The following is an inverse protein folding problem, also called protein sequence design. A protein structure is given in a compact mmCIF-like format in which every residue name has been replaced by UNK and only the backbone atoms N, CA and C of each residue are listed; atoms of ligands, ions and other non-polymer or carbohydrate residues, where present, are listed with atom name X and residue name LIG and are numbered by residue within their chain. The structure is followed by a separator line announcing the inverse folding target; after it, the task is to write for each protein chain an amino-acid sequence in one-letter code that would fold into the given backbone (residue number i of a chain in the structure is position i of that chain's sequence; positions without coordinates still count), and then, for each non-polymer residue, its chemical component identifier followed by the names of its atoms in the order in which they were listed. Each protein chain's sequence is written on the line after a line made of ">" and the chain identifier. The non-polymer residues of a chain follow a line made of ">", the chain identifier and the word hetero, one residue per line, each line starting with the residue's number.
data_IF_258300650672
#
_entry.id   IF_258300650672
#
_cell.length_a   1.000
_cell.length_b   1.000
_cell.length_c   1.000
_cell.angle_alpha   90.00
_cell.angle_beta   90.00
_cell.angle_gamma   90.00
#
_symmetry.space_group_name_H-M   'P 1'
#
loop_
_entity.id
_entity.type
_entity.pdbx_description
1 polymer ?
#
# COMPACT_ATOMS: atom_id res chain seq x y z
N UNK A 1 20.89 4.72 -9.03
CA UNK A 1 21.48 3.70 -7.72
C UNK A 1 20.43 3.69 -6.59
N UNK A 2 19.16 3.36 -6.13
CA UNK A 2 18.84 4.03 -5.07
C UNK A 2 18.42 3.16 -3.45
N UNK A 3 19.24 1.78 -3.74
CA UNK A 3 19.57 1.08 -2.19
C UNK A 3 20.44 1.98 -1.58
N UNK A 4 20.64 1.51 -0.19
CA UNK A 4 21.64 1.82 0.50
C UNK A 4 22.28 0.74 1.48
N UNK A 5 23.38 0.44 1.81
CA UNK A 5 24.01 -0.07 2.99
C UNK A 5 24.64 1.06 3.99
N UNK A 6 24.26 0.86 5.16
CA UNK A 6 24.19 1.75 6.38
C UNK A 6 24.89 0.82 7.25
N UNK A 7 26.07 1.11 8.30
CA UNK A 7 26.77 0.26 9.42
C UNK A 7 26.52 0.84 10.95
N UNK A 8 25.78 0.22 11.32
CA UNK A 8 25.45 0.48 13.12
C UNK A 8 26.06 -0.02 13.80
N UNK A 9 26.39 -0.02 15.22
CA UNK A 9 26.87 -1.25 16.09
C UNK A 9 26.01 -1.78 16.40
N UNK A 10 26.17 -3.46 17.07
CA UNK A 10 25.26 -3.84 17.20
C UNK A 10 24.31 -3.82 18.35
N UNK A 11 23.22 -3.87 18.84
CA UNK A 11 21.99 -3.21 20.18
C UNK A 11 22.10 -2.14 20.08
N UNK A 12 22.36 -0.88 18.82
CA UNK A 12 22.21 0.38 18.80
C UNK A 12 20.66 0.37 18.44
N UNK A 13 19.79 1.54 19.28
CA UNK A 13 18.61 1.64 18.73
C UNK A 13 18.35 1.76 17.26
N UNK A 14 17.20 1.66 16.16
CA UNK A 14 17.20 2.09 15.19
C UNK A 14 17.27 3.58 15.10
N UNK A 15 16.39 4.02 16.11
CA UNK A 15 16.29 5.72 16.41
C UNK A 15 17.44 6.79 16.43
N UNK A 16 18.79 5.82 16.37
CA UNK A 16 20.20 6.49 16.38
C UNK A 16 20.40 6.84 15.06
N UNK A 17 19.62 6.35 13.61
CA UNK A 17 19.99 6.54 12.47
C UNK A 17 18.85 7.94 12.44
N UNK A 18 18.98 9.37 12.66
CA UNK A 18 18.44 10.16 12.08
C UNK A 18 17.58 10.59 10.72
N UNK A 19 15.90 10.57 10.51
CA UNK A 19 15.74 10.45 9.46
C UNK A 19 15.34 9.79 8.63
N UNK A 20 15.71 8.17 8.99
CA UNK A 20 15.68 7.24 8.26
C UNK A 20 14.24 6.06 8.79
N UNK A 21 14.29 5.94 10.15
CA UNK A 21 13.32 5.31 10.92
C UNK A 21 12.49 6.43 11.91
N UNK A 22 12.74 6.88 12.01
CA UNK A 22 12.04 8.24 12.99
C UNK A 22 10.34 8.03 12.85
N UNK A 23 10.19 8.15 11.39
CA UNK A 23 8.26 8.82 10.70
C UNK A 23 7.79 7.26 10.70
N UNK A 24 8.57 6.06 10.65
CA UNK A 24 8.16 4.87 10.26
C UNK A 24 6.71 4.68 11.12
N UNK A 25 5.68 4.00 10.23
CA UNK A 25 4.43 3.51 10.83
C UNK A 25 4.57 2.40 11.42
N UNK A 26 3.59 1.18 11.63
CA UNK A 26 3.15 0.07 12.23
C UNK A 26 3.46 -0.73 11.05
N UNK A 27 3.87 -2.12 11.54
CA UNK A 27 3.83 -2.98 10.30
C UNK A 27 2.76 -3.75 10.60
N UNK A 28 2.28 -4.22 9.62
CA UNK A 28 0.93 -4.21 8.91
C UNK A 28 0.68 -5.12 9.00
N UNK A 29 1.50 -6.32 9.52
CA UNK A 29 1.13 -7.69 10.58
C UNK A 29 0.86 -7.50 12.37
N UNK A 30 1.13 -6.27 12.73
CA UNK A 30 0.90 -6.56 14.25
C UNK A 30 -0.18 -5.45 14.09
N UNK A 31 -0.44 -6.25 15.69
CA UNK A 31 -1.59 -6.74 16.31
C UNK A 31 -2.47 -4.61 16.86
N UNK A 32 -1.49 -4.31 16.73
CA UNK A 32 -1.73 -2.97 17.46
C UNK A 32 -2.08 -1.85 16.03
N UNK A 33 -2.22 -2.49 14.93
CA UNK A 33 -2.80 -1.65 13.48
C UNK A 33 -3.49 -2.02 13.06
N UNK A 34 -4.55 -1.57 13.41
CA UNK A 34 -6.01 -1.25 13.14
C UNK A 34 -6.70 -0.10 12.72
N UNK A 35 -8.23 0.14 12.11
CA UNK A 35 -9.03 0.81 11.64
C UNK A 35 -9.35 1.77 12.18
N UNK A 36 -9.00 1.96 13.50
CA UNK A 36 -9.24 3.15 14.78
C UNK A 36 -8.01 3.96 14.59
N UNK A 37 -6.84 3.52 14.47
CA UNK A 37 -5.27 3.87 14.20
C UNK A 37 -5.32 4.39 12.68
N UNK A 38 -5.49 4.06 12.21
CA UNK A 38 -5.98 4.57 10.54
C UNK A 38 -6.89 5.84 10.92
N UNK A 39 -7.97 5.97 11.17
CA UNK A 39 -9.30 6.83 11.89
C UNK A 39 -8.52 8.00 12.27
N UNK A 40 -7.73 7.98 13.36
CA UNK A 40 -6.99 8.89 14.48
C UNK A 40 -6.37 9.26 13.97
N UNK A 41 -4.87 8.62 12.89
CA UNK A 41 -4.13 9.26 12.56
C UNK A 41 -4.41 10.30 10.85
N UNK A 42 -5.54 10.53 10.35
CA UNK A 42 -5.71 10.71 9.58
C UNK A 42 -7.00 12.23 9.60
N UNK A 43 -7.95 11.90 10.53
CA UNK A 43 -8.41 13.06 11.12
C UNK A 43 -7.68 14.63 10.72
N UNK A 44 -8.38 15.57 10.23
CA UNK A 44 -7.92 16.21 9.28
C UNK A 44 -7.22 16.81 8.58
N UNK A 45 -7.02 15.52 7.59
CA UNK A 45 -6.08 15.51 5.93
C UNK A 45 -6.93 15.73 5.07
N UNK A 46 -7.00 16.47 4.48
CA UNK A 46 -7.22 16.68 3.01
C UNK A 46 -6.67 15.66 2.19
N UNK A 47 -5.06 15.66 2.16
CA UNK A 47 -4.52 14.73 1.76
C UNK A 47 -5.37 13.46 1.19
N UNK A 48 -5.02 12.88 -0.08
CA UNK A 48 -5.57 11.58 -0.87
C UNK A 48 -5.05 10.73 0.09
N UNK A 49 -5.85 9.38 0.41
CA UNK A 49 -5.77 8.13 0.77
C UNK A 49 -4.38 7.45 0.26
N UNK A 50 -4.27 7.34 -0.71
CA UNK A 50 -3.62 6.85 -1.76
C UNK A 50 -2.07 7.35 -0.88
N UNK A 51 -1.88 8.94 -1.69
CA UNK A 51 -0.26 9.47 -0.55
C UNK A 51 -0.43 9.36 0.55
N UNK A 52 -1.57 9.09 1.24
CA UNK A 52 -1.06 8.78 2.92
C UNK A 52 -0.98 7.74 2.90
N UNK A 53 -0.99 6.66 2.58
CA UNK A 53 -0.46 5.31 2.61
C UNK A 53 1.00 5.14 2.10
N UNK A 54 1.35 5.65 1.14
CA UNK A 54 2.63 5.90 0.53
C UNK A 54 3.18 7.08 1.33
N UNK A 55 3.23 6.96 1.96
CA UNK A 55 4.10 8.08 3.03
C UNK A 55 4.73 7.11 4.29
N UNK A 56 4.44 6.14 4.22
CA UNK A 56 4.79 5.18 5.37
C UNK A 56 4.40 5.60 6.64
N UNK A 57 4.31 6.85 7.17
CA UNK A 57 4.02 7.43 8.41
C UNK A 57 3.08 6.30 9.55
N UNK A 58 1.66 5.93 9.40
CA UNK A 58 0.85 5.12 8.88
C UNK A 58 0.97 3.61 9.33
N UNK A 59 1.44 3.10 8.28
CA UNK A 59 2.24 1.86 7.78
C UNK A 59 2.66 1.66 7.03
N UNK A 60 4.11 0.67 7.05
CA UNK A 60 5.27 0.59 6.95
C UNK A 60 5.05 -0.26 5.59
N UNK A 61 5.68 -0.56 4.79
CA UNK A 61 5.38 -1.85 3.73
C UNK A 61 4.56 -1.70 2.37
N UNK A 62 3.59 -0.63 2.31
CA UNK A 62 2.64 -0.77 1.75
C UNK A 62 2.79 0.44 0.59
N UNK A 63 3.54 -0.27 -0.24
CA UNK A 63 4.38 0.21 -1.64
C UNK A 63 3.27 0.76 -2.83
N UNK A 64 3.27 0.64 -3.68
CA UNK A 64 2.48 1.21 -5.34
C UNK A 64 1.74 0.46 -5.76
N UNK A 65 2.01 -1.02 -5.85
CA UNK A 65 1.17 -1.85 -5.92
C UNK A 65 0.33 -2.21 -5.25
N UNK A 66 0.79 -2.64 -3.75
CA UNK A 66 -0.42 -2.82 -2.53
C UNK A 66 -1.17 -2.08 -2.52
N UNK A 67 -0.67 -0.54 -2.27
CA UNK A 67 -1.91 0.52 -2.18
C UNK A 67 -2.93 0.55 -2.97
N UNK A 68 -2.83 0.31 -4.65
CA UNK A 68 -3.72 0.51 -5.25
C UNK A 68 -4.71 -0.96 -5.00
N UNK A 69 -3.87 -2.26 -5.14
CA UNK A 69 -4.49 -3.31 -4.98
C UNK A 69 -5.85 -3.04 -3.66
N UNK A 70 -4.72 -3.13 -2.35
CA UNK A 70 -5.75 -2.81 -1.25
C UNK A 70 -7.28 -1.94 -1.30
N UNK A 71 -6.72 -0.66 -1.92
CA UNK A 71 -7.78 0.25 -2.10
C UNK A 71 -9.36 -0.19 -2.93
N UNK A 72 -8.67 -0.96 -4.26
CA UNK A 72 -9.36 -1.85 -4.85
C UNK A 72 -10.35 -2.77 -3.88
N UNK A 73 -9.52 -3.63 -3.09
CA UNK A 73 -10.38 -4.54 -2.34
C UNK A 73 -11.47 -3.69 -1.10
N UNK A 74 -10.82 -2.72 -0.95
CA UNK A 74 -11.32 -2.15 0.40
C UNK A 74 -12.88 -1.30 -0.33
N UNK A 75 -12.98 -1.37 -2.04
CA UNK A 75 -13.89 -0.19 -2.32
C UNK A 75 -13.65 0.98 -1.88
N UNK A 76 -12.36 1.69 -1.92
CA UNK A 76 -11.83 3.07 -1.33
C UNK A 76 -11.22 3.74 -2.46
N UNK A 77 -12.14 4.70 -2.72
CA UNK A 77 -11.62 5.94 -4.45
C UNK A 77 -10.04 6.29 -3.32
N UNK A 78 -8.97 6.14 -4.79
CA UNK A 78 -8.08 6.49 -4.07
C UNK A 78 -7.83 8.11 -4.19
N UNK A 79 -8.21 8.85 -4.71
CA UNK A 79 -8.48 10.41 -4.27
C UNK A 79 -9.05 10.79 -3.40
N UNK A 80 -10.09 9.88 -2.50
CA UNK A 80 -11.02 10.29 -1.31
C UNK A 80 -9.87 10.77 -0.52
N UNK A 81 -10.52 11.99 0.37
CA UNK A 81 -9.56 12.33 1.34
C UNK A 81 -9.18 11.79 2.20
N UNK A 82 -8.31 11.54 2.86
CA UNK A 82 -7.86 10.41 4.01
C UNK A 82 -8.97 11.08 5.77
N UNK A 83 -8.97 11.75 5.62
CA UNK A 83 -9.63 13.15 7.13
C UNK A 83 -11.00 12.52 6.82
N UNK A 84 -11.53 12.41 5.72
CA UNK A 84 -13.24 11.73 5.12
C UNK A 84 -13.85 10.46 4.84
N UNK A 85 -12.44 9.30 5.26
CA UNK A 85 -13.05 7.97 5.58
C UNK A 85 -13.71 7.81 6.94
N UNK A 86 -14.67 6.72 6.70
CA UNK A 86 -15.10 6.35 8.16
C UNK A 86 -14.27 5.07 9.13
N UNK A 87 -14.09 5.13 10.32
CA UNK A 87 -13.69 4.14 11.06
C UNK A 87 -13.50 2.09 10.47
N UNK A 88 -15.08 2.26 10.43
CA UNK A 88 -15.76 0.77 9.72
C UNK A 88 -14.73 0.80 8.04
N UNK A 89 -14.74 1.90 7.49
CA UNK A 89 -14.17 1.82 5.89
C UNK A 89 -12.42 1.49 6.01
N UNK A 90 -12.18 2.15 7.17
CA UNK A 90 -10.47 1.97 7.95
C UNK A 90 -10.52 0.35 8.21
N UNK A 91 -11.24 -0.23 8.50
CA UNK A 91 -11.24 -1.67 9.10
C UNK A 91 -10.92 -2.64 7.88
N UNK A 92 -11.99 -2.30 7.00
CA UNK A 92 -12.06 -2.93 5.34
C UNK A 92 -10.52 -2.62 4.83
N UNK A 93 -10.20 -1.84 4.80
CA UNK A 93 -8.78 -1.39 4.22
C UNK A 93 -7.61 -1.47 5.41
N UNK A 94 -7.64 -2.00 6.15
CA UNK A 94 -6.69 -2.96 7.31
C UNK A 94 -6.75 -4.16 6.58
N UNK A 95 -8.04 -4.75 7.20
CA UNK A 95 -8.04 -6.64 6.35
C UNK A 95 -7.39 -6.60 4.57
N UNK A 96 -7.42 -5.77 4.37
CA UNK A 96 -7.59 -5.89 2.77
C UNK A 96 -5.86 -5.66 2.80
N UNK A 97 -5.23 -5.00 3.57
CA UNK A 97 -3.80 -4.58 3.09
C UNK A 97 -2.97 -6.03 3.64
N UNK A 98 -3.73 -6.69 4.76
CA UNK A 98 -3.13 -7.49 5.41
C UNK A 98 -3.31 -8.88 4.05
N UNK A 99 -4.46 -8.84 4.12
CA UNK A 99 -4.61 -9.81 2.79
C UNK A 99 -3.88 -9.68 1.46
N UNK A 100 -3.79 -8.44 1.02
CA UNK A 100 -2.94 -8.31 -0.27
C UNK A 100 -1.61 -8.38 -0.23
N UNK A 101 -1.29 -7.91 0.86
CA UNK A 101 0.53 -8.31 1.50
C UNK A 101 0.96 -9.98 1.50
N UNK A 102 0.02 -10.56 2.58
CA UNK A 102 -0.08 -12.10 2.93
C UNK A 102 -0.03 -12.94 1.34
N UNK A 103 -0.88 -12.18 0.38
CA UNK A 103 -0.71 -13.31 -0.98
C UNK A 103 0.34 -12.94 -1.86
N UNK A 104 0.71 -11.66 -1.30
CA UNK A 104 2.32 -11.34 -1.82
C UNK A 104 3.42 -11.96 -1.75
N UNK A 105 3.89 -12.45 -0.15
CA UNK A 105 4.46 -12.90 0.28
C UNK A 105 4.09 -14.31 -0.08
N UNK A 106 3.42 -15.06 0.16
CA UNK A 106 3.18 -16.16 -0.09
C UNK A 106 3.20 -16.48 -1.81
N UNK A 107 3.41 -15.66 -2.74
CA UNK A 107 4.01 -15.39 -3.82
C UNK A 107 5.05 -15.12 -4.42
N UNK A 108 6.20 -15.10 -3.29
CA UNK A 108 7.50 -14.06 -3.24
C UNK A 108 7.46 -13.00 -3.90
N UNK A 109 6.52 -12.17 -3.62
CA UNK A 109 6.45 -11.07 -4.18
C UNK A 109 6.03 -10.83 -5.18
N UNK A 110 5.84 -9.25 -5.22
CA UNK A 110 5.65 -8.66 -7.03
C UNK A 110 7.42 -8.75 -8.00
N UNK A 111 7.72 -9.00 -8.71
CA UNK A 111 8.65 -9.25 -9.39
C UNK A 111 8.72 -8.16 -10.79
N UNK A 112 8.60 -6.85 -10.58
CA UNK A 112 8.50 -5.42 -11.22
C UNK A 112 9.99 -5.84 -11.98
N UNK A 113 10.40 -6.02 -12.80
CA UNK A 113 11.70 -5.79 -14.03
C UNK A 113 12.67 -5.45 -13.60
N UNK A 114 13.24 -5.50 -12.04
CA UNK A 114 14.60 -5.74 -11.42
C UNK A 114 14.69 -6.25 -10.56
N UNK A 115 13.73 -6.58 -9.96
CA UNK A 115 13.67 -7.32 -8.25
C UNK A 115 12.82 -8.86 -8.37
N UNK A 116 14.20 -9.97 -8.09
CA UNK A 116 13.67 -11.08 -7.82
C UNK A 116 14.36 -11.77 -6.59
N UNK A 117 13.39 -12.39 -6.12
CA UNK A 117 13.95 -12.94 -4.46
C UNK A 117 14.91 -13.30 -4.56
N UNK A 118 15.68 -13.47 -2.75
CA UNK A 118 17.16 -14.11 -2.77
C UNK A 118 17.21 -15.16 -3.41
N UNK A 119 16.30 -16.27 -3.81
CA UNK A 119 16.67 -17.08 -5.20
C UNK A 119 16.97 -17.51 -6.28
N UNK A 120 16.94 -15.77 -6.30
CA UNK A 120 16.61 -15.49 -7.99
C UNK A 120 15.16 -15.46 -8.71
N UNK A 121 14.62 -16.14 -8.22
CA UNK A 121 13.02 -16.42 -9.18
C UNK A 121 12.28 -15.46 -9.18
N UNK A 122 11.29 -14.92 -10.36
CA UNK A 122 10.43 -13.95 -9.95
C UNK A 122 9.06 -14.34 -9.26
N UNK A 123 8.78 -13.63 -8.40
CA UNK A 123 7.53 -13.28 -7.71
C UNK A 123 6.39 -13.50 -8.91
N UNK A 124 5.29 -14.36 -7.88
CA UNK A 124 4.38 -14.49 -9.07
C UNK A 124 3.12 -13.69 -9.00
N UNK A 125 3.43 -12.29 -8.03
CA UNK A 125 2.20 -11.88 -7.66
C UNK A 125 1.31 -10.87 -8.42
N UNK A 126 1.94 -10.78 -9.50
CA UNK A 126 1.94 -9.59 -10.58
C UNK A 126 0.51 -10.51 -11.40
N UNK A 127 0.77 -11.81 -11.51
CA UNK A 127 -0.61 -12.26 -11.70
C UNK A 127 -1.57 -11.70 -11.47
N UNK A 128 -1.84 -11.92 -10.14
CA UNK A 128 -2.76 -11.88 -9.14
C UNK A 128 -3.79 -10.23 -9.23
N UNK A 129 -3.07 -9.15 -9.75
CA UNK A 129 -2.83 -8.30 -10.10
C UNK A 129 -4.42 -7.99 -10.41
N UNK A 130 -5.40 -6.94 -9.88
CA UNK A 130 -6.49 -6.76 -10.14
C UNK A 130 -6.59 -6.33 -10.85
N UNK A 131 -6.10 -4.87 -10.30
CA UNK A 131 -6.20 -3.13 -10.64
C UNK A 131 -4.35 -2.80 -11.07
N UNK A 132 -3.65 -2.90 -10.56
CA UNK A 132 -2.60 -2.94 -11.20
C UNK A 132 -1.69 -2.77 -12.84
N UNK A 133 -1.58 -1.26 -13.38
CA UNK A 133 -1.04 -2.00 -14.40
C UNK A 133 -1.85 -2.46 -15.65
N UNK A 134 -3.34 -2.37 -14.73
CA UNK A 134 -4.30 -2.89 -15.91
C UNK A 134 -5.17 -1.60 -16.69
N UNK A 135 -4.50 -0.61 -16.95
CA UNK A 135 -5.21 0.44 -17.43
C UNK A 135 -6.59 0.17 -18.72
N UNK A 136 -7.16 0.22 -19.28
CA UNK A 136 -8.44 0.13 -19.82
C UNK A 136 -9.14 -1.40 -20.03
N UNK A 137 -8.45 -2.44 -19.31
CA UNK A 137 -9.09 -3.95 -18.69
C UNK A 137 -9.83 -3.96 -18.07
N UNK A 138 -11.26 -4.67 -18.24
CA UNK A 138 -12.21 -4.80 -17.19
C UNK A 138 -12.07 -5.36 -16.38
N UNK A 139 -12.27 -4.45 -15.17
CA UNK A 139 -12.38 -4.85 -13.86
C UNK A 139 -12.88 -6.14 -13.32
N UNK A 140 -12.34 -7.04 -12.82
CA UNK A 140 -12.61 -8.75 -12.53
C UNK A 140 -13.78 -8.52 -11.28
N UNK A 141 -14.53 -7.23 -11.23
CA UNK A 141 -15.38 -7.08 -10.31
C UNK A 141 -16.61 -6.81 -11.21
N UNK A 142 -16.97 -6.25 -12.35
CA UNK A 142 -18.13 -5.16 -12.39
C UNK A 142 -17.61 -5.01 -14.04
N UNK A 143 -16.57 -5.28 -14.88
CA UNK A 143 -16.14 -5.55 -15.80
C UNK A 143 -16.25 -3.68 -16.50
N UNK A 144 -16.02 -3.00 -15.84
CA UNK A 144 -16.22 -1.55 -16.06
C UNK A 144 -14.46 -1.35 -16.46
N UNK A 145 -13.68 -0.73 -17.45
CA UNK A 145 -12.43 -0.32 -17.28
C UNK A 145 -11.59 0.37 -16.33
N UNK A 146 -10.67 0.02 -16.13
CA UNK A 146 -10.08 0.70 -14.86
C UNK A 146 -9.27 1.36 -15.79
N UNK A 147 -9.47 2.57 -14.52
CA UNK A 147 -9.10 3.84 -14.67
C UNK A 147 -7.27 4.17 -14.15
N UNK A 148 -6.67 4.75 -14.83
CA UNK A 148 -5.27 5.31 -14.26
C UNK A 148 -4.91 6.88 -14.13
N UNK A 149 -4.76 7.41 -13.32
CA UNK A 149 -3.79 8.81 -12.75
C UNK A 149 -2.95 8.93 -12.16
N UNK A 150 -2.08 9.93 -12.06
CA UNK A 150 -1.07 10.38 -11.38
C UNK A 150 -1.27 10.73 -10.19
N UNK A 151 -0.61 10.56 -8.61
CA UNK A 151 -0.74 10.95 -7.66
C UNK A 151 0.21 11.35 -7.04
N UNK A 152 0.72 12.58 -6.55
CA UNK A 152 2.64 12.79 -6.21
C UNK A 152 3.34 12.14 -6.97
N UNK A 153 3.16 12.54 -8.00
CA UNK A 153 4.57 11.78 -8.91
C UNK A 153 4.44 9.94 -9.58
N UNK A 154 3.25 9.60 -8.73
CA UNK A 154 3.57 8.22 -8.69
C UNK A 154 1.78 7.71 -9.49
N UNK A 155 1.80 6.31 -9.89
CA UNK A 155 0.89 6.01 -11.18
C UNK A 155 0.35 5.15 -10.38
N UNK A 156 -1.45 5.59 -9.97
CA UNK A 156 -2.12 4.68 -9.33
C UNK A 156 -3.58 4.86 -10.22
N UNK A 157 -3.76 2.96 -9.90
CA UNK A 157 -4.94 2.43 -10.73
C UNK A 157 -6.33 1.93 -9.95
N UNK A 158 -7.45 1.93 -10.48
CA UNK A 158 -8.26 2.06 -9.95
C UNK A 158 -9.72 1.91 -10.44
N UNK A 159 -10.79 0.82 -9.86
CA UNK A 159 -11.83 0.91 -10.85
C UNK A 159 -13.12 2.27 -10.52
N UNK A 160 -13.19 2.83 -11.50
CA UNK A 160 -14.70 4.02 -11.25
C UNK A 160 -16.02 3.44 -10.53
N UNK A 161 -16.03 2.78 -10.47
CA UNK A 161 -17.46 2.03 -10.17
C UNK A 161 -17.14 1.43 -8.92
N UNK A 162 -16.37 0.76 -8.89
CA UNK A 162 -16.73 -0.51 -7.66
C UNK A 162 -15.97 0.42 -6.34
N UNK A 163 -15.03 1.37 -6.71
CA UNK A 163 -14.49 2.22 -5.27
C UNK A 163 -15.15 3.92 -5.28
N UNK A 164 -15.15 4.05 -4.21
CA UNK A 164 -16.15 5.49 -3.80
C UNK A 164 -15.50 5.91 -2.70
#
# INVERSE_FOLDING_TARGET
>A
RFGAVLWQPAGGALSSQPGLFERLGLEPFDPAFSGAVFWQRTRGRSASIKQVLLTGEIVVGVGNIYASESLFRAGIHPQRAAGRISVARYERLVQAIRNVLREAIAQGGSSLRDFVGSSGMPGYFQQAHQVYGRTGAPCMRCAQPIRHLTQGQRSTWYCPYCQR
#
